data_IF_968756767549
#
_entry.id   IF_968756767549
#
_cell.length_a   1.000
_cell.length_b   1.000
_cell.length_c   1.000
_cell.angle_alpha   90.00
_cell.angle_beta   90.00
_cell.angle_gamma   90.00
#
_symmetry.space_group_name_H-M   'P 1'
#
loop_
_entity.id
_entity.type
_entity.pdbx_description
1 polymer ?
#
# COMPACT_ATOMS: atom_id res chain seq x y z
N UNK A 1 -6.66 6.90 15.12
CA UNK A 1 -7.51 5.09 14.86
C UNK A 1 -9.32 5.73 15.40
N UNK A 2 -10.26 4.88 14.72
CA UNK A 2 -11.59 5.10 14.38
C UNK A 2 -11.54 4.80 15.82
N UNK A 3 -12.61 5.14 16.71
CA UNK A 3 -13.50 5.33 17.77
C UNK A 3 -14.66 3.94 17.55
N UNK A 4 -15.12 3.51 18.67
CA UNK A 4 -16.06 2.13 18.94
C UNK A 4 -17.11 2.07 18.48
N UNK A 5 -17.53 3.42 18.34
CA UNK A 5 -19.15 4.68 17.68
C UNK A 5 -18.89 4.13 15.66
N UNK A 6 -17.95 4.24 15.58
CA UNK A 6 -17.44 4.21 14.10
C UNK A 6 -17.71 2.89 13.63
N UNK A 7 -17.34 1.52 14.25
CA UNK A 7 -17.64 0.22 13.94
C UNK A 7 -19.29 0.01 14.30
N UNK A 8 -19.74 0.44 14.81
CA UNK A 8 -20.84 0.25 15.37
C UNK A 8 -21.79 0.37 14.15
N UNK A 9 -21.66 1.41 13.56
CA UNK A 9 -22.03 2.18 11.99
C UNK A 9 -22.73 0.90 11.16
N UNK A 10 -23.77 0.58 10.41
CA UNK A 10 -24.01 0.19 9.61
C UNK A 10 -23.01 0.45 8.56
N UNK A 11 -22.81 -0.96 7.49
CA UNK A 11 -21.48 -0.68 6.74
C UNK A 11 -21.57 0.24 5.91
N UNK A 12 -22.45 0.36 5.11
CA UNK A 12 -23.16 1.52 4.03
C UNK A 12 -22.80 2.83 4.77
N UNK A 13 -22.91 3.40 5.89
CA UNK A 13 -22.67 4.62 6.34
C UNK A 13 -21.25 5.16 6.76
N UNK A 14 -20.66 3.52 7.54
CA UNK A 14 -19.18 3.73 7.14
C UNK A 14 -19.10 4.35 5.88
N UNK A 15 -18.98 3.30 4.81
CA UNK A 15 -18.53 3.50 3.51
C UNK A 15 -18.66 4.85 3.10
N UNK A 16 -19.73 5.60 3.21
CA UNK A 16 -20.20 6.86 3.20
C UNK A 16 -19.13 7.52 3.27
N UNK A 17 -18.71 8.09 5.10
CA UNK A 17 -17.96 8.50 5.79
C UNK A 17 -16.42 8.30 4.77
N UNK A 18 -15.91 7.18 4.15
CA UNK A 18 -14.88 6.95 3.91
C UNK A 18 -14.60 7.11 2.78
N UNK A 19 -15.76 7.23 1.77
CA UNK A 19 -16.23 7.53 0.50
C UNK A 19 -15.77 9.53 0.42
N UNK A 20 -16.38 9.63 1.28
CA UNK A 20 -16.37 11.42 1.67
C UNK A 20 -15.19 12.00 1.78
N UNK A 21 -14.67 11.33 2.71
CA UNK A 21 -13.23 11.54 3.37
C UNK A 21 -12.15 11.34 2.18
N UNK A 22 -12.11 10.37 1.18
CA UNK A 22 -10.98 9.58 0.38
C UNK A 22 -11.69 11.26 -0.94
N UNK A 23 -13.03 11.47 -0.98
CA UNK A 23 -12.86 12.62 -2.07
C UNK A 23 -12.41 13.78 -1.20
N UNK A 24 -12.28 14.21 -0.24
CA UNK A 24 -11.61 15.38 0.35
C UNK A 24 -9.87 15.23 0.07
N UNK A 25 -9.73 14.25 0.66
CA UNK A 25 -7.90 13.79 0.30
C UNK A 25 -7.59 13.66 -0.65
N UNK A 26 -8.25 13.65 -1.94
CA UNK A 26 -8.46 13.69 -3.45
C UNK A 26 -7.98 14.75 -3.90
N UNK A 27 -8.86 15.60 -3.31
CA UNK A 27 -9.32 17.38 -3.55
C UNK A 27 -7.94 17.89 -3.06
N UNK A 28 -7.62 17.94 -2.09
CA UNK A 28 -6.04 18.36 -1.60
C UNK A 28 -5.46 17.73 -0.41
N UNK A 29 -4.04 17.86 -0.29
CA UNK A 29 -2.87 16.90 0.47
C UNK A 29 -3.63 17.41 1.86
N UNK A 30 -3.52 15.89 2.88
CA UNK A 30 -4.10 16.05 4.27
C UNK A 30 -4.04 17.29 5.05
N UNK A 31 -2.59 18.01 5.28
CA UNK A 31 -2.53 19.48 5.98
C UNK A 31 -3.49 20.34 5.06
N UNK A 32 -4.06 20.60 3.93
CA UNK A 32 -4.80 21.57 3.57
C UNK A 32 -6.22 20.63 3.83
N UNK A 33 -6.53 19.68 4.21
CA UNK A 33 -8.07 18.60 4.15
C UNK A 33 -8.77 19.39 5.28
N UNK A 34 -10.09 19.76 5.30
CA UNK A 34 -11.18 20.10 6.35
C UNK A 34 -12.04 19.44 6.75
N UNK A 35 -12.31 18.81 8.04
CA UNK A 35 -13.83 18.35 8.25
C UNK A 35 -15.09 18.77 7.54
N UNK A 36 -15.54 20.00 7.56
CA UNK A 36 -16.45 20.73 6.78
C UNK A 36 -16.41 20.30 5.51
N UNK A 37 -15.17 19.68 4.43
CA UNK A 37 -16.13 19.03 3.70
C UNK A 37 -16.31 17.52 3.32
N UNK A 38 -15.82 16.77 4.43
CA UNK A 38 -16.35 15.62 4.76
C UNK A 38 -17.29 15.19 5.36
N UNK A 39 -17.98 16.60 6.35
CA UNK A 39 -19.53 16.15 6.96
C UNK A 39 -20.97 16.70 5.93
N UNK A 40 -20.16 17.44 4.53
CA UNK A 40 -21.36 18.27 4.16
C UNK A 40 -21.51 16.92 2.65
N UNK A 41 -19.75 16.01 2.55
CA UNK A 41 -20.54 14.98 1.32
C UNK A 41 -20.98 14.39 1.88
N UNK A 42 -20.54 13.22 3.20
CA UNK A 42 -21.23 12.67 4.13
C UNK A 42 -22.50 12.47 4.58
N UNK A 43 -23.16 14.26 4.33
CA UNK A 43 -24.60 14.58 5.22
C UNK A 43 -24.26 13.89 6.55
N UNK A 44 -23.89 14.77 7.26
CA UNK A 44 -23.27 14.23 8.84
C UNK A 44 -23.12 15.36 9.44
N UNK A 45 -23.30 15.52 10.65
CA UNK A 45 -23.45 16.77 11.33
C UNK A 45 -21.55 16.81 12.05
N UNK A 46 -21.10 17.80 12.20
CA UNK A 46 -20.13 17.97 13.08
C UNK A 46 -20.03 17.00 14.10
N UNK A 47 -20.67 17.01 15.08
CA UNK A 47 -20.79 16.17 16.17
C UNK A 47 -20.41 14.92 15.86
N UNK A 48 -21.24 14.17 14.64
CA UNK A 48 -21.08 13.30 14.29
C UNK A 48 -19.72 12.27 14.01
N UNK A 49 -19.22 13.63 13.30
CA UNK A 49 -17.54 13.27 12.53
C UNK A 49 -16.55 12.84 14.23
N UNK A 50 -16.98 14.09 14.93
CA UNK A 50 -16.21 13.71 16.68
C UNK A 50 -16.44 12.27 17.41
N UNK A 51 -17.97 11.61 17.14
CA UNK A 51 -17.82 10.68 17.68
C UNK A 51 -16.95 9.56 16.88
N UNK A 52 -16.78 9.49 15.66
CA UNK A 52 -16.28 8.36 14.86
C UNK A 52 -15.10 8.54 14.99
N UNK A 53 -14.10 9.78 15.07
CA UNK A 53 -13.15 10.15 15.01
C UNK A 53 -11.90 11.13 15.63
N UNK A 54 -11.21 11.50 16.01
CA UNK A 54 -10.49 12.34 16.83
C UNK A 54 -10.49 13.76 15.96
N UNK A 55 -9.50 13.48 14.79
CA UNK A 55 -9.44 14.41 13.82
C UNK A 55 -9.21 13.77 12.45
N UNK A 56 -8.82 14.41 11.64
CA UNK A 56 -8.56 13.68 10.27
C UNK A 56 -7.62 13.10 9.69
N UNK A 57 -6.27 13.31 10.58
CA UNK A 57 -5.33 11.86 10.46
C UNK A 57 -5.62 10.87 11.14
N UNK A 58 -6.80 10.69 11.66
CA UNK A 58 -7.44 9.37 12.28
C UNK A 58 -8.02 8.56 10.81
N UNK A 59 -8.76 9.07 10.45
CA UNK A 59 -9.75 8.91 8.96
C UNK A 59 -8.53 8.38 7.93
N UNK A 60 -7.84 9.22 7.71
CA UNK A 60 -6.83 9.30 6.97
C UNK A 60 -5.45 7.94 6.79
N UNK A 61 -5.37 7.68 7.92
CA UNK A 61 -4.54 6.74 8.55
C UNK A 61 -5.22 5.25 8.65
N UNK A 62 -6.60 5.16 8.88
CA UNK A 62 -7.77 4.03 8.77
C UNK A 62 -7.90 3.60 7.59
N UNK A 63 -7.87 4.96 6.60
CA UNK A 63 -8.08 4.34 5.18
C UNK A 63 -6.69 4.00 4.60
N UNK A 64 -5.76 4.59 4.83
CA UNK A 64 -4.16 3.55 4.59
C UNK A 64 -4.20 2.30 5.01
N UNK A 65 -4.50 2.32 6.27
CA UNK A 65 -4.42 0.56 6.61
C UNK A 65 -5.20 -0.22 6.24
N UNK A 66 -6.57 0.35 5.92
CA UNK A 66 -7.48 -0.60 5.22
C UNK A 66 -6.84 -1.35 3.66
N UNK A 67 -6.73 -0.22 3.32
CA UNK A 67 -5.37 -0.46 1.40
C UNK A 67 -4.40 -1.31 2.04
N UNK A 68 -3.41 -1.56 3.23
CA UNK A 68 -2.35 -2.09 3.55
C UNK A 68 -2.93 -3.32 3.61
N UNK A 69 -3.82 -3.72 4.21
CA UNK A 69 -4.39 -4.82 4.86
C UNK A 69 -5.36 -5.37 3.80
N UNK A 70 -5.60 -4.88 2.86
CA UNK A 70 -6.39 -5.19 1.41
C UNK A 70 -4.95 -5.76 0.42
N UNK A 71 -3.97 -4.72 0.26
CA UNK A 71 -2.57 -5.31 -0.45
C UNK A 71 -2.05 -6.74 0.34
N UNK A 72 -2.05 -6.89 1.58
CA UNK A 72 -1.42 -7.84 2.14
C UNK A 72 -2.11 -9.01 1.83
N UNK A 73 -3.20 -9.62 1.89
CA UNK A 73 -4.29 -10.43 1.45
C UNK A 73 -4.13 -10.78 0.01
N UNK A 74 -4.29 -9.92 -0.85
CA UNK A 74 -4.00 -9.76 -2.23
C UNK A 74 -2.66 -10.15 -2.45
N UNK A 75 -1.27 -9.97 -1.74
CA UNK A 75 -0.14 -10.42 -1.80
C UNK A 75 -0.04 -12.06 -1.30
N UNK A 76 -0.10 -12.58 -0.31
CA UNK A 76 -0.51 -13.57 0.19
C UNK A 76 -0.99 -14.64 -0.92
N UNK A 77 -2.35 -14.47 -1.64
CA UNK A 77 -3.37 -15.14 -2.43
C UNK A 77 -2.24 -15.13 -3.85
N UNK A 78 -1.49 -13.89 -4.32
CA UNK A 78 -0.67 -14.46 -5.45
C UNK A 78 0.51 -15.02 -5.31
N UNK A 79 0.96 -14.74 -3.76
CA UNK A 79 2.60 -15.80 -3.47
C UNK A 79 1.77 -17.21 -3.85
N UNK A 80 1.13 -17.39 -3.51
CA UNK A 80 0.65 -19.22 -3.33
C UNK A 80 -0.10 -19.23 -4.81
N UNK A 81 -0.61 -18.52 -5.69
CA UNK A 81 -1.17 -18.76 -6.94
C UNK A 81 0.46 -18.76 -7.87
N UNK A 82 1.20 -17.98 -7.36
CA UNK A 82 2.78 -17.92 -8.21
C UNK A 82 3.58 -19.10 -7.66
N UNK A 83 3.10 -20.03 -7.14
CA UNK A 83 3.90 -21.25 -6.23
C UNK A 83 4.89 -20.71 -5.37
N UNK A 84 4.73 -19.54 -4.53
CA UNK A 84 5.94 -18.81 -3.85
C UNK A 84 6.72 -17.77 -5.04
N UNK A 85 6.45 -17.90 -6.10
CA UNK A 85 7.28 -17.14 -6.66
C UNK A 85 7.66 -15.80 -6.67
N UNK A 86 8.68 -14.69 -6.01
CA UNK A 86 8.99 -13.76 -5.00
C UNK A 86 8.27 -13.25 -6.17
N UNK A 87 9.40 -12.66 -7.32
CA UNK A 87 9.76 -11.59 -8.17
C UNK A 87 7.79 -11.85 -8.82
N UNK A 88 7.50 -13.02 -9.54
CA UNK A 88 6.55 -13.09 -10.15
C UNK A 88 5.13 -12.17 -9.39
N UNK A 89 4.98 -12.52 -8.41
CA UNK A 89 4.38 -11.92 -7.30
C UNK A 89 4.41 -10.64 -7.29
N UNK A 90 5.49 -9.85 -7.05
CA UNK A 90 5.71 -8.51 -7.01
C UNK A 90 5.16 -7.72 -7.97
N UNK A 91 5.53 -8.58 -9.62
CA UNK A 91 4.94 -7.58 -10.71
C UNK A 91 3.58 -8.13 -11.10
N UNK A 92 2.77 -8.99 -10.44
CA UNK A 92 1.72 -9.30 -10.63
C UNK A 92 0.83 -8.39 -9.44
N UNK A 93 1.49 -7.75 -8.66
CA UNK A 93 1.19 -7.26 -7.72
C UNK A 93 0.83 -5.68 -7.80
N UNK A 94 2.30 -5.07 -8.69
CA UNK A 94 2.22 -3.93 -9.18
C UNK A 94 1.43 -3.24 -9.78
N UNK A 95 1.45 -4.72 -11.18
CA UNK A 95 0.39 -4.61 -12.13
C UNK A 95 -0.87 -4.18 -11.16
N UNK A 96 -1.78 -4.88 -10.45
CA UNK A 96 -3.01 -4.74 -9.89
C UNK A 96 -3.27 -3.43 -9.17
N UNK A 97 -2.02 -2.87 -8.33
CA UNK A 97 -2.14 -1.37 -7.89
C UNK A 97 -2.46 -0.31 -8.73
N UNK A 98 -1.41 -0.41 -10.37
CA UNK A 98 -1.72 0.25 -11.34
C UNK A 98 -3.20 0.30 -11.55
N UNK A 99 -3.75 -0.98 -12.19
CA UNK A 99 -5.29 -1.31 -12.23
C UNK A 99 -6.07 -0.38 -11.07
N UNK A 100 -5.98 -0.94 -9.40
CA UNK A 100 -6.63 0.91 -8.61
C UNK A 100 -6.19 2.01 -9.04
N UNK A 101 -5.39 2.37 -9.62
CA UNK A 101 -5.44 3.24 -9.91
C UNK A 101 -5.59 4.08 -11.02
N UNK A 102 -7.00 3.26 -11.55
CA UNK A 102 -7.64 3.69 -12.68
C UNK A 102 -8.38 5.05 -12.55
N UNK A 103 -8.99 4.82 -11.54
CA UNK A 103 -9.93 5.91 -10.79
C UNK A 103 -9.06 6.87 -10.69
N UNK A 104 -9.40 8.39 -11.17
CA UNK A 104 -8.49 9.84 -10.99
C UNK A 104 -8.69 9.67 -9.44
N UNK A 105 -10.04 9.41 -8.72
CA UNK A 105 -10.11 9.70 -7.48
C UNK A 105 -8.94 9.01 -6.58
N UNK A 106 -9.13 7.58 -6.51
CA UNK A 106 -8.24 6.63 -6.05
C UNK A 106 -6.37 7.14 -6.36
N UNK A 107 -6.14 7.43 -8.09
CA UNK A 107 -4.70 8.23 -8.35
C UNK A 107 -4.55 9.45 -7.42
N UNK A 108 -5.30 10.34 -7.52
CA UNK A 108 -5.09 11.53 -7.10
C UNK A 108 -4.77 11.28 -5.19
N UNK A 109 -5.77 10.45 -4.38
CA UNK A 109 -5.18 9.98 -3.12
C UNK A 109 -4.14 9.36 -2.84
N UNK A 110 -3.79 8.24 -3.93
CA UNK A 110 -2.49 7.85 -3.44
C UNK A 110 -1.42 8.99 -4.18
N UNK A 111 -1.83 9.75 -4.86
CA UNK A 111 -0.55 10.44 -5.29
C UNK A 111 -0.04 11.65 -3.95
N UNK A 112 -1.32 12.18 -3.49
CA UNK A 112 -1.59 12.76 -2.43
C UNK A 112 -0.51 12.24 -1.15
N UNK A 113 -1.12 10.93 -1.10
CA UNK A 113 -0.33 10.15 0.08
C UNK A 113 1.14 9.87 0.04
N UNK A 114 1.57 9.31 -1.41
CA UNK A 114 2.69 8.69 -1.49
C UNK A 114 3.83 10.07 -1.52
N UNK A 115 3.47 11.31 -2.34
CA UNK A 115 4.07 12.42 -2.21
C UNK A 115 4.26 13.26 -1.10
N UNK A 116 3.28 13.61 -0.20
CA UNK A 116 3.28 14.32 1.07
C UNK A 116 3.51 13.43 2.12
N UNK A 117 3.33 12.09 2.12
CA UNK A 117 3.63 11.31 3.94
C UNK A 117 4.82 10.87 3.39
N UNK A 118 6.13 11.09 2.78
CA UNK A 118 7.02 10.36 2.41
C UNK A 118 7.64 9.88 3.64
N UNK A 119 7.84 10.64 4.55
CA UNK A 119 8.26 10.07 6.30
C UNK A 119 7.43 9.08 6.61
N UNK A 120 6.02 9.31 6.90
CA UNK A 120 5.40 8.81 7.79
C UNK A 120 5.19 7.30 7.19
N UNK A 121 5.00 7.05 5.72
CA UNK A 121 5.45 6.32 4.84
C UNK A 121 6.63 5.23 5.07
N UNK A 122 7.21 6.37 4.53
CA UNK A 122 9.01 5.02 5.06
C UNK A 122 9.29 5.04 6.17
N UNK A 123 8.66 5.56 7.11
CA UNK A 123 8.65 4.85 8.54
C UNK A 123 7.68 3.52 8.84
N UNK A 124 6.56 3.46 8.14
CA UNK A 124 5.68 2.50 7.88
C UNK A 124 6.54 1.17 7.10
N UNK A 125 7.77 1.85 6.21
CA UNK A 125 8.57 0.49 5.86
C UNK A 125 9.87 0.47 6.17
N UNK A 126 10.10 0.74 7.21
CA UNK A 126 11.38 1.14 7.91
C UNK A 126 11.19 0.81 9.43
N UNK A 127 9.94 0.50 9.78
CA UNK A 127 9.71 -0.30 11.03
C UNK A 127 10.17 -1.72 10.85
N UNK A 128 10.46 -1.90 9.93
CA UNK A 128 11.35 -3.13 9.64
C UNK A 128 13.11 -3.26 10.32
N UNK A 129 13.28 -2.28 11.29
CA UNK A 129 14.81 -1.98 11.98
C UNK A 129 15.17 -3.30 12.33
N UNK A 130 14.28 -3.94 13.05
CA UNK A 130 14.37 -5.21 13.55
C UNK A 130 13.70 -6.51 12.54
N UNK A 131 14.91 -6.99 11.46
CA UNK A 131 14.82 -7.63 10.90
C UNK A 131 14.32 -9.16 11.26
N UNK A 132 14.54 -9.49 12.93
CA UNK A 132 13.76 -10.76 13.44
C UNK A 132 12.63 -10.49 13.28
N UNK A 133 12.07 -9.20 14.17
CA UNK A 133 10.46 -8.67 14.56
C UNK A 133 9.72 -9.04 13.04
N UNK A 134 10.51 -8.04 11.90
CA UNK A 134 9.34 -8.63 10.70
C UNK A 134 9.48 -9.89 9.97
N UNK A 135 10.60 -10.93 10.55
CA UNK A 135 10.08 -12.49 10.28
C UNK A 135 9.19 -12.89 10.94
N UNK A 136 9.42 -12.42 12.07
CA UNK A 136 8.32 -13.64 12.87
C UNK A 136 7.34 -12.87 12.52
N UNK A 137 6.58 -12.02 12.58
CA UNK A 137 5.33 -10.76 12.19
C UNK A 137 4.83 -11.87 10.66
N UNK A 138 5.61 -11.90 10.21
CA UNK A 138 5.26 -12.27 8.64
C UNK A 138 6.06 -14.38 8.73
N UNK A 139 5.72 -14.66 9.36
CA UNK A 139 6.19 -16.08 9.31
C UNK A 139 5.63 -16.72 8.43
N UNK A 140 4.57 -17.00 8.54
CA UNK A 140 3.91 -17.70 7.59
C UNK A 140 4.08 -17.15 5.94
N UNK A 141 4.06 -16.05 6.02
CA UNK A 141 3.99 -15.46 4.31
C UNK A 141 5.58 -16.09 3.82
N UNK A 142 6.25 -15.80 4.96
CA UNK A 142 8.26 -16.08 4.48
C UNK A 142 8.27 -17.50 4.07
N UNK A 143 7.38 -18.25 5.07
CA UNK A 143 7.09 -19.79 4.80
C UNK A 143 6.11 -20.47 3.30
N UNK A 144 5.28 -19.40 2.97
CA UNK A 144 4.93 -19.47 1.35
C UNK A 144 6.51 -19.24 -0.01
N UNK A 145 7.18 -18.52 0.84
CA UNK A 145 8.14 -18.05 -0.44
C UNK A 145 9.00 -19.51 -0.97
N UNK A 146 9.19 -19.81 -2.49
CA UNK A 146 9.60 -20.76 -2.91
C UNK A 146 11.24 -20.13 -2.69
N UNK A 147 12.09 -20.50 -2.05
CA UNK A 147 13.50 -20.23 -2.25
C UNK A 147 14.30 -20.98 -2.96
N UNK A 148 14.25 -22.32 -3.51
CA UNK A 148 14.57 -23.27 -4.17
C UNK A 148 15.35 -22.64 -5.54
N UNK A 149 14.27 -21.35 -5.85
CA UNK A 149 14.75 -21.05 -7.32
C UNK A 149 16.23 -19.95 -7.19
N UNK A 150 15.90 -19.53 -5.83
CA UNK A 150 16.61 -18.19 -5.18
C UNK A 150 18.12 -18.82 -4.89
N UNK A 151 19.31 -18.01 -5.20
CA UNK A 151 21.12 -18.51 -4.89
C UNK A 151 21.13 -18.15 -3.59
N UNK A 152 21.24 -19.22 -3.27
CA UNK A 152 21.78 -19.78 -1.77
C UNK A 152 20.59 -18.82 -0.74
N UNK A 153 20.02 -18.41 -0.32
CA UNK A 153 19.34 -17.62 0.13
C UNK A 153 19.12 -17.83 1.68
N UNK A 154 19.88 -17.46 2.91
CA UNK A 154 19.62 -17.89 4.38
C UNK A 154 17.88 -16.56 4.48
N UNK A 155 17.54 -17.66 5.43
CA UNK A 155 16.43 -16.82 6.15
C UNK A 155 16.31 -14.87 6.27
N UNK A 156 17.82 -14.67 6.66
CA UNK A 156 18.24 -13.32 6.71
C UNK A 156 18.42 -12.46 5.39
N UNK A 157 18.68 -13.42 4.51
CA UNK A 157 18.45 -12.61 3.32
C UNK A 157 18.04 -12.29 2.66
N UNK A 158 16.95 -13.36 2.53
CA UNK A 158 15.73 -13.31 1.69
C UNK A 158 14.74 -11.73 2.52
N UNK A 159 14.53 -11.59 3.58
CA UNK A 159 14.57 -10.47 4.43
C UNK A 159 14.60 -9.12 3.67
N UNK A 160 15.96 -8.87 3.87
CA UNK A 160 16.71 -7.65 2.39
C UNK A 160 16.22 -7.57 1.15
N UNK A 161 16.19 -9.08 0.25
CA UNK A 161 15.81 -9.58 -1.14
C UNK A 161 14.34 -8.78 -1.01
N UNK A 162 13.45 -9.29 -0.22
CA UNK A 162 11.84 -8.43 0.02
C UNK A 162 12.22 -7.00 0.35
N UNK A 163 12.74 -6.49 1.30
CA UNK A 163 13.12 -5.12 1.63
C UNK A 163 13.76 -4.39 0.19
N UNK A 164 14.72 -4.74 -0.56
CA UNK A 164 14.94 -4.07 -2.14
C UNK A 164 13.88 -4.71 -2.81
N UNK A 165 13.40 -5.55 -3.09
CA UNK A 165 12.59 -5.76 -4.29
C UNK A 165 11.15 -4.57 -3.59
N UNK A 166 10.49 -4.38 -2.59
CA UNK A 166 9.51 -3.25 -1.84
C UNK A 166 9.99 -1.62 -2.20
N UNK A 167 11.41 -1.59 -2.02
CA UNK A 167 11.81 -0.37 -2.03
C UNK A 167 11.94 0.54 -3.70
N UNK A 168 12.19 -0.92 -4.54
CA UNK A 168 11.84 -1.13 -6.12
C UNK A 168 10.69 -0.87 -6.47
N UNK A 169 9.82 -1.05 -5.82
CA UNK A 169 8.35 -1.07 -6.00
C UNK A 169 7.53 0.18 -5.45
N UNK A 170 7.87 0.68 -4.38
CA UNK A 170 7.46 1.98 -3.93
C UNK A 170 8.36 2.97 -4.82
N UNK A 171 9.41 2.82 -5.27
CA UNK A 171 10.25 4.22 -6.13
C UNK A 171 9.64 4.15 -7.43
N UNK A 172 9.31 3.04 -8.18
CA UNK A 172 8.63 3.13 -9.43
C UNK A 172 6.77 3.85 -9.37
N UNK A 173 6.18 3.53 -7.97
CA UNK A 173 5.37 3.88 -8.01
C UNK A 173 5.40 5.89 -7.63
N UNK A 174 6.07 5.93 -7.32
CA UNK A 174 6.77 7.58 -7.02
C UNK A 174 6.75 7.96 -7.81
N UNK A 175 7.47 7.40 -9.25
CA UNK A 175 7.79 8.05 -10.20
C UNK A 175 6.43 7.99 -11.06
N UNK A 176 6.07 7.15 -11.15
CA UNK A 176 4.89 6.79 -11.59
C UNK A 176 3.94 8.20 -11.62
N UNK A 177 3.76 8.59 -10.52
CA UNK A 177 2.55 9.87 -9.37
C UNK A 177 3.44 11.14 -9.99
N UNK A 178 4.87 10.98 -10.37
CA UNK A 178 5.65 12.45 -9.95
C UNK A 178 5.35 12.91 -11.61
N UNK A 179 6.19 11.77 -12.63
CA UNK A 179 5.74 12.37 -14.03
C UNK A 179 5.16 11.30 -14.81
N UNK A 180 3.26 11.46 -13.94
CA UNK A 180 2.60 11.39 -14.59
C UNK A 180 2.50 9.97 -15.59
N UNK A 181 3.31 9.20 -15.31
CA UNK A 181 3.54 7.67 -16.30
C UNK A 181 2.16 7.04 -16.63
N UNK A 182 1.91 6.52 -17.97
CA UNK A 182 0.87 5.55 -18.54
C UNK A 182 1.29 4.42 -17.36
N UNK A 183 -0.26 3.48 -17.30
CA UNK A 183 0.27 2.56 -16.45
C UNK A 183 0.92 1.60 -17.57
N UNK A 184 1.36 1.52 -18.59
CA UNK A 184 2.18 0.73 -19.70
C UNK A 184 3.60 1.19 -19.51
N UNK A 185 3.36 2.12 -19.35
CA UNK A 185 5.24 2.67 -18.84
C UNK A 185 5.92 2.54 -18.07
N UNK A 186 4.95 2.82 -16.78
CA UNK A 186 5.18 2.26 -15.38
C UNK A 186 5.62 0.62 -15.09
N UNK A 187 4.56 0.02 -15.68
CA UNK A 187 4.61 -1.41 -15.76
C UNK A 187 6.17 -1.72 -16.64
N UNK A 188 6.51 -1.03 -17.77
CA UNK A 188 7.60 -1.85 -18.02
C UNK A 188 9.02 -0.81 -17.61
N UNK A 189 9.06 0.09 -16.90
CA UNK A 189 9.41 0.10 -16.36
C UNK A 189 10.41 -0.55 -15.19
N UNK A 190 9.27 -0.97 -14.31
CA UNK A 190 9.28 -1.58 -13.30
C UNK A 190 9.58 -3.35 -13.65
N UNK A 191 8.83 -3.57 -14.18
CA UNK A 191 9.84 -5.09 -15.45
C UNK A 191 11.21 -5.12 -15.11
N UNK A 192 11.50 -3.94 -16.13
CA UNK A 192 12.82 -3.45 -16.55
C UNK A 192 13.89 -4.28 -15.07
N UNK A 193 13.53 -2.87 -14.20
CA UNK A 193 14.24 -3.16 -12.56
C UNK A 193 14.08 -4.25 -12.28
N UNK A 194 12.88 -5.35 -12.02
CA UNK A 194 12.77 -6.47 -11.46
C UNK A 194 13.55 -7.72 -12.20
N UNK A 195 13.32 -7.67 -13.54
CA UNK A 195 14.85 -8.75 -14.11
C UNK A 195 15.81 -8.20 -14.19
N UNK A 196 15.93 -7.11 -13.73
CA UNK A 196 17.79 -6.78 -13.24
C UNK A 196 17.96 -7.82 -11.91
N UNK A 197 16.96 -7.30 -10.98
CA UNK A 197 17.26 -8.03 -9.67
C UNK A 197 16.97 -9.53 -9.95
N UNK A 198 16.07 -10.42 -10.68
CA UNK A 198 16.08 -11.75 -10.93
C UNK A 198 17.46 -11.85 -11.09
N UNK A 199 18.19 -11.25 -12.52
CA UNK A 199 19.61 -11.96 -12.85
C UNK A 199 20.22 -12.18 -11.61
N UNK A 200 20.43 -11.22 -10.39
CA UNK A 200 21.11 -11.34 -9.49
C UNK A 200 20.70 -11.94 -8.42
N UNK A 201 19.63 -12.30 -8.18
CA UNK A 201 18.98 -13.17 -7.12
C UNK A 201 18.76 -14.31 -7.73
N UNK A 202 18.15 -14.91 -8.84
CA UNK A 202 17.60 -16.41 -8.82
C UNK A 202 18.88 -16.72 -9.63
N UNK A 203 19.16 -18.27 -9.66
CA UNK A 203 20.13 -19.24 -10.07
C UNK A 203 20.31 -19.16 -11.73
N UNK A 204 20.97 -18.88 -12.32
CA UNK A 204 21.19 -18.82 -13.56
C UNK A 204 20.90 -20.17 -14.22
N UNK A 205 20.02 -21.12 -15.24
CA UNK A 205 19.81 -22.47 -15.51
C UNK A 205 20.56 -22.31 -16.33
#
# INVERSE_FOLDING_TARGET
MPKQTFYNLPLNKQQILLDAAMKEFSRVPLHEAVISNIIKYAEISRGSFYQYFENLEDVFFYILDEHVKLHHKRFTLQLQQNNGDLLETFLNIFQSMLEDFQSEENRIFFRNAFLNMSHKMERAFTDHVHIENFMSERAELFALINTEKMTGTSKCELAHVMKIIQAVTFQNLIQSFSLQLSPEEALKNYQTEIMILKRGIYRET
#
